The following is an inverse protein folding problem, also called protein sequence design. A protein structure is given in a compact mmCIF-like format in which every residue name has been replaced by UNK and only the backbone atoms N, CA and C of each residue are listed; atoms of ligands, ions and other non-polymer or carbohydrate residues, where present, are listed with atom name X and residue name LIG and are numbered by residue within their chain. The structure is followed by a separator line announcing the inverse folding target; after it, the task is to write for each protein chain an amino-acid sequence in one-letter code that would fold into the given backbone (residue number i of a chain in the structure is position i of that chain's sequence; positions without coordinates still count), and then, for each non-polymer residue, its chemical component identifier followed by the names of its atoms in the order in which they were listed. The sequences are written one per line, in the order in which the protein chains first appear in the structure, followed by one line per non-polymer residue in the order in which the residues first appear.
data_IF_696312406113
#
_entry.id   IF_696312406113
#
_cell.length_a   1.000
_cell.length_b   1.000
_cell.length_c   1.000
_cell.angle_alpha   90.00
_cell.angle_beta   90.00
_cell.angle_gamma   90.00
#
_symmetry.space_group_name_H-M   'P 1'
#
loop_
_entity.id
_entity.type
_entity.pdbx_description
1 polymer ?
#
# COMPACT_ATOMS: atom_id res chain seq x y z
N UNK A 1 -14.50 -11.26 -7.27
CA UNK A 1 -14.95 -10.79 -6.36
C UNK A 1 -13.70 -9.57 -6.69
N UNK A 2 -13.49 -8.47 -5.96
CA UNK A 2 -12.41 -7.37 -5.97
C UNK A 2 -12.67 -7.66 -4.45
N UNK A 3 -10.88 -7.55 -4.47
CA UNK A 3 -10.47 -8.04 -2.97
C UNK A 3 -10.63 -6.24 -2.21
N UNK A 4 -11.02 -6.56 -0.73
CA UNK A 4 -10.96 -5.14 -0.36
C UNK A 4 -9.63 -4.94 0.37
N UNK A 5 -9.16 -3.82 -0.16
CA UNK A 5 -7.68 -3.85 0.81
C UNK A 5 -7.70 -2.74 1.95
N UNK A 6 -7.90 -3.67 3.30
CA UNK A 6 -8.30 -2.40 4.50
C UNK A 6 -6.77 -2.39 5.15
N UNK A 7 -6.96 -1.41 6.40
CA UNK A 7 -5.45 -1.60 6.92
C UNK A 7 -5.58 -3.21 7.68
N UNK A 8 -6.29 -3.91 7.86
CA UNK A 8 -6.05 -5.20 8.66
C UNK A 8 -5.51 -6.27 7.29
N UNK A 9 -6.03 -6.29 6.04
CA UNK A 9 -5.19 -6.95 4.63
C UNK A 9 -3.57 -6.08 4.54
N UNK A 10 -3.64 -4.75 4.63
CA UNK A 10 -2.07 -4.37 4.62
C UNK A 10 -1.04 -5.00 5.85
N UNK A 11 -1.20 -5.11 6.73
CA UNK A 11 -0.86 -5.56 8.19
C UNK A 11 -0.64 -7.00 7.91
N UNK A 12 -1.46 -7.44 7.67
CA UNK A 12 -1.53 -9.22 7.28
C UNK A 12 -0.40 -9.51 6.44
N UNK A 13 -0.71 -8.90 5.19
CA UNK A 13 0.42 -8.75 4.06
C UNK A 13 1.90 -8.89 4.58
N UNK A 14 2.30 -7.71 4.97
CA UNK A 14 3.44 -7.65 5.73
C UNK A 14 3.79 -8.82 6.47
N UNK A 15 2.97 -8.93 7.61
CA UNK A 15 3.68 -9.99 7.96
C UNK A 15 4.10 -11.65 7.23
N UNK A 16 3.05 -11.84 6.28
CA UNK A 16 3.11 -12.98 5.96
C UNK A 16 4.41 -13.45 4.72
N UNK A 17 4.87 -11.85 4.40
CA UNK A 17 6.05 -11.54 3.15
C UNK A 17 7.20 -10.94 3.88
N UNK A 18 7.04 -11.22 5.63
CA UNK A 18 8.25 -10.44 6.41
C UNK A 18 8.55 -9.55 5.74
N UNK A 19 7.84 -8.84 5.60
CA UNK A 19 8.55 -7.12 5.25
C UNK A 19 9.44 -6.49 5.90
N UNK A 20 10.09 -5.70 5.83
CA UNK A 20 10.85 -4.93 6.64
C UNK A 20 10.90 -3.43 5.90
N UNK A 21 11.88 -2.33 6.77
CA UNK A 21 12.14 -1.19 6.01
C UNK A 21 11.95 -0.56 4.89
N UNK A 22 12.75 -1.18 4.23
CA UNK A 22 13.38 -1.52 3.01
C UNK A 22 12.46 -1.55 1.71
N UNK A 23 11.10 -1.66 1.67
CA UNK A 23 10.50 -1.40 0.94
C UNK A 23 9.23 -0.55 0.40
N UNK A 24 8.64 -0.33 -0.22
CA UNK A 24 7.21 0.41 -0.08
C UNK A 24 6.15 -0.33 -0.49
N UNK A 25 4.87 -0.44 0.06
CA UNK A 25 3.82 -0.95 -1.06
C UNK A 25 3.18 -0.11 -1.79
N UNK A 26 3.11 -0.33 -2.91
CA UNK A 26 2.02 -0.27 -3.90
C UNK A 26 0.51 -0.51 -4.61
N UNK A 27 -0.62 0.55 -4.47
CA UNK A 27 -1.94 0.16 -4.97
C UNK A 27 -2.31 0.82 -5.97
N UNK A 28 -3.37 0.54 -6.37
CA UNK A 28 -4.28 0.91 -7.42
C UNK A 28 -4.76 2.36 -6.49
N UNK A 29 -4.74 3.60 -6.87
CA UNK A 29 -5.29 4.39 -6.79
C UNK A 29 -6.80 4.51 -6.07
N UNK A 30 -7.72 3.78 -6.37
CA UNK A 30 -9.21 3.71 -5.56
C UNK A 30 -8.53 3.12 -4.00
N UNK A 31 -7.88 1.82 -4.08
CA UNK A 31 -8.06 1.16 -2.92
C UNK A 31 -6.79 2.00 -1.78
N UNK A 32 -5.69 2.93 -2.36
CA UNK A 32 -5.49 3.94 -1.69
C UNK A 32 -6.07 4.78 -1.04
N UNK A 33 -7.00 5.51 -2.44
CA UNK A 33 -7.97 6.28 -1.49
C UNK A 33 -9.39 5.86 -0.61
N UNK A 34 -9.25 4.40 -0.88
CA UNK A 34 -10.37 3.92 0.51
C UNK A 34 -9.61 3.92 1.63
N UNK A 35 -8.68 3.28 1.48
CA UNK A 35 -7.62 3.62 2.44
C UNK A 35 -7.24 4.41 3.41
N UNK A 36 -7.03 5.48 2.82
CA UNK A 36 -6.76 7.14 3.48
C UNK A 36 -8.46 7.86 3.38
N UNK A 37 -9.44 7.61 2.77
CA UNK A 37 -11.02 8.38 3.54
C UNK A 37 -11.30 8.28 4.58
N UNK A 38 -10.31 7.36 5.39
CA UNK A 38 -10.24 7.54 6.72
C UNK A 38 -9.76 9.08 7.71
N UNK A 39 -8.88 9.55 7.28
CA UNK A 39 -8.53 11.15 7.71
C UNK A 39 -8.71 11.99 6.85
N UNK A 40 -9.04 13.22 6.87
CA UNK A 40 -9.31 14.30 6.17
C UNK A 40 -8.52 15.05 5.17
N UNK A 41 -7.45 14.53 4.86
CA UNK A 41 -5.89 15.03 4.32
C UNK A 41 -5.97 13.78 3.23
N UNK A 42 -5.85 14.68 1.90
CA UNK A 42 -5.31 13.97 0.89
C UNK A 42 -3.44 13.67 1.04
N UNK A 43 -3.38 12.70 1.49
CA UNK A 43 -1.76 12.03 1.92
C UNK A 43 -1.51 11.62 0.93
N UNK A 44 -0.05 11.83 0.45
CA UNK A 44 0.27 11.12 -0.55
C UNK A 44 0.90 10.09 -1.01
N UNK A 45 1.31 9.45 0.68
CA UNK A 45 1.93 8.19 1.49
C UNK A 45 0.98 8.52 2.81
N UNK A 46 0.83 6.78 2.98
CA UNK A 46 0.70 6.23 4.12
C UNK A 46 1.09 5.42 5.16
N UNK A 47 2.21 4.85 6.42
CA UNK A 47 3.01 4.81 6.82
C UNK A 47 2.33 3.85 7.61
N UNK A 48 2.47 2.37 7.27
CA UNK A 48 1.84 1.25 8.14
C UNK A 48 2.93 0.38 8.40
N UNK A 49 2.90 -0.11 9.75
CA UNK A 49 3.94 -0.96 10.81
C UNK A 49 5.12 -0.53 9.96
N UNK A 50 5.98 0.05 9.86
CA UNK A 50 6.90 0.80 9.47
C UNK A 50 7.49 1.36 8.08
N UNK A 51 6.14 0.54 7.36
CA UNK A 51 6.42 0.30 5.54
C UNK A 51 5.69 1.40 4.79
N UNK A 52 5.98 1.97 4.16
CA UNK A 52 5.23 3.13 3.11
C UNK A 52 4.20 2.88 1.94
N UNK A 53 2.98 3.12 1.89
CA UNK A 53 2.12 2.80 1.11
C UNK A 53 1.64 3.76 0.35
N UNK A 54 1.84 3.76 -1.23
CA UNK A 54 1.42 4.49 -1.93
C UNK A 54 0.71 4.76 -3.19
N UNK A 55 -0.18 5.43 -3.70
CA UNK A 55 -0.54 4.93 -5.09
C UNK A 55 -0.18 4.91 -5.66
N UNK A 56 -0.41 3.55 -6.51
CA UNK A 56 0.12 3.64 -8.00
C UNK A 56 -0.77 4.66 -9.07
N UNK A 57 0.22 5.78 -9.41
CA UNK A 57 0.33 7.55 -10.49
C UNK A 57 0.49 6.13 -12.22
N UNK A 58 0.49 5.22 -12.36
CA UNK A 58 1.28 4.66 -13.70
C UNK A 58 0.19 3.47 -13.98
N UNK A 59 -0.73 3.24 -13.61
CA UNK A 59 -1.95 1.99 -13.29
C UNK A 59 -1.04 0.94 -13.86
N UNK A 60 -0.29 0.41 -13.39
CA UNK A 60 0.50 -0.92 -13.38
C UNK A 60 0.10 -1.94 -12.57
N UNK A 61 -0.98 -1.34 -11.56
CA UNK A 61 -1.46 -2.20 -10.32
C UNK A 61 -3.13 -2.22 -10.60
N UNK A 62 -3.55 -3.50 -10.61
CA UNK A 62 -4.86 -3.72 -10.83
C UNK A 62 -5.85 -3.39 -9.43
N UNK A 63 -7.05 -3.09 -9.56
CA UNK A 63 -7.82 -3.09 -8.42
C UNK A 63 -7.70 -4.35 -7.68
N UNK A 64 -7.32 -4.39 -6.27
CA UNK A 64 -7.35 -5.32 -5.48
C UNK A 64 -5.99 -6.24 -5.24
N UNK A 65 -5.18 -5.31 -5.85
CA UNK A 65 -3.60 -5.83 -5.95
C UNK A 65 -3.09 -4.99 -4.92
N UNK A 66 -1.63 -5.64 -4.66
CA UNK A 66 -0.42 -5.00 -3.52
C UNK A 66 0.72 -5.37 -4.17
N UNK A 67 1.59 -4.68 -4.93
CA UNK A 67 2.57 -4.82 -5.44
C UNK A 67 3.51 -4.20 -4.39
N UNK A 68 4.96 -4.62 -4.47
CA UNK A 68 6.22 -4.62 -3.68
C UNK A 68 7.03 -3.74 -4.17
N UNK A 69 7.42 -2.70 -4.07
CA UNK A 69 8.61 -1.60 -4.68
C UNK A 69 9.63 -2.18 -4.12
N UNK A 70 10.75 -2.50 -4.40
CA UNK A 70 12.39 -2.57 -3.09
C UNK A 70 12.83 -1.67 -3.37
N UNK A 71 13.24 -0.51 -2.20
CA UNK A 71 14.21 0.42 -2.09
C UNK A 71 15.43 -0.03 -1.87
N UNK A 72 16.30 -0.30 -2.87
CA UNK A 72 17.47 0.12 -2.38
C UNK A 72 18.18 1.54 -2.14
N UNK A 73 18.78 1.26 -1.01
CA UNK A 73 19.61 2.28 -0.31
C UNK A 73 20.68 2.09 -0.39
N UNK A 74 21.74 2.84 -1.77
CA UNK A 74 22.48 2.96 -1.71
C UNK A 74 23.62 3.39 -0.40
#
# INVERSE_FOLDING_TARGET
MKRNIDLTTIKNFILANALTENVMLMLHPSNFEKLVKTGQNKVKSLRIAGINVIPDDNNEINEGEIDILEVRFN
#
